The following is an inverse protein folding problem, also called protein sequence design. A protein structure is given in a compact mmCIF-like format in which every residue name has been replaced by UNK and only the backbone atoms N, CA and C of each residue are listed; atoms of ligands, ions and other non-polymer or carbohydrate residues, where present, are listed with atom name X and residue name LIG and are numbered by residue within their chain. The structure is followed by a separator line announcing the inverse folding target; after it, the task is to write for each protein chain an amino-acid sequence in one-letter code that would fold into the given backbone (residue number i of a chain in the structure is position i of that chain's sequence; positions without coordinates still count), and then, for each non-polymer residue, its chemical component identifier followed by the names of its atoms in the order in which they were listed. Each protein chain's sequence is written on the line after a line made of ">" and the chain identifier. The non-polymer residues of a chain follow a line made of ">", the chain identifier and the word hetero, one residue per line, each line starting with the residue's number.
data_IF_450295421787
#
_entry.id   IF_450295421787
#
_cell.length_a   1.000
_cell.length_b   1.000
_cell.length_c   1.000
_cell.angle_alpha   90.00
_cell.angle_beta   90.00
_cell.angle_gamma   90.00
#
_symmetry.space_group_name_H-M   'P 1'
#
loop_
_entity.id
_entity.type
_entity.pdbx_description
1 polymer ?
#
# COMPACT_ATOMS: atom_id res chain seq x y z
N UNK A 1 -5.97 -76.78 -16.60
CA UNK A 1 -6.73 -75.32 -16.01
C UNK A 1 -6.00 -74.86 -14.75
N UNK A 2 -4.62 -74.42 -14.40
CA UNK A 2 -4.47 -73.53 -13.49
C UNK A 2 -3.47 -72.57 -13.75
N UNK A 3 -3.84 -71.45 -13.50
CA UNK A 3 -2.97 -69.91 -13.72
C UNK A 3 -2.24 -69.36 -12.60
N UNK A 4 -0.82 -69.03 -12.90
CA UNK A 4 -0.01 -68.62 -12.20
C UNK A 4 -0.54 -67.19 -12.05
N UNK A 5 -0.41 -66.54 -11.23
CA UNK A 5 0.06 -65.12 -11.16
C UNK A 5 1.32 -65.12 -9.68
N UNK A 6 2.23 -64.59 -10.08
CA UNK A 6 3.42 -63.76 -9.60
C UNK A 6 2.97 -63.00 -9.12
N UNK A 7 3.44 -62.35 -8.05
CA UNK A 7 3.28 -60.96 -7.22
C UNK A 7 4.56 -60.56 -7.15
N UNK A 8 4.81 -59.25 -8.10
CA UNK A 8 6.22 -58.92 -8.13
C UNK A 8 5.85 -57.59 -7.32
N UNK A 9 6.35 -57.13 -6.01
CA UNK A 9 6.27 -56.25 -5.48
C UNK A 9 7.08 -55.17 -5.83
N UNK A 10 6.53 -54.04 -6.23
CA UNK A 10 6.75 -52.98 -6.58
C UNK A 10 7.45 -52.03 -5.71
N UNK A 11 8.07 -51.82 -4.43
CA UNK A 11 8.29 -50.45 -3.53
C UNK A 11 8.20 -49.03 -4.36
N UNK A 12 7.39 -48.47 -4.37
CA UNK A 12 7.69 -46.81 -4.50
C UNK A 12 8.91 -45.90 -3.65
N UNK A 13 10.02 -46.12 -4.22
CA UNK A 13 10.77 -45.01 -3.87
C UNK A 13 10.32 -43.40 -4.40
N UNK A 14 9.77 -43.01 -2.98
CA UNK A 14 9.84 -41.92 -2.53
C UNK A 14 10.61 -41.24 -2.42
N UNK A 15 11.36 -40.30 -3.73
CA UNK A 15 12.53 -39.12 -3.93
C UNK A 15 11.65 -38.23 -3.36
N UNK A 16 11.93 -37.62 -2.28
CA UNK A 16 11.60 -36.64 -1.23
C UNK A 16 12.63 -35.55 -1.89
N UNK A 17 11.80 -35.11 -3.20
CA UNK A 17 12.07 -33.53 -3.13
C UNK A 17 11.38 -32.88 -2.93
N UNK A 18 12.57 -32.19 -1.63
CA UNK A 18 12.05 -30.81 -1.24
C UNK A 18 11.79 -29.50 -1.84
N UNK A 19 10.54 -29.52 -2.31
CA UNK A 19 10.20 -28.11 -2.75
C UNK A 19 10.38 -27.09 -2.33
N UNK A 20 11.41 -26.01 -2.58
CA UNK A 20 11.48 -24.69 -1.98
C UNK A 20 10.29 -24.30 -1.78
N UNK A 21 9.84 -24.08 -0.03
CA UNK A 21 8.19 -23.26 0.28
C UNK A 21 8.66 -21.70 -0.33
N UNK A 22 7.57 -21.19 -1.26
CA UNK A 22 7.55 -20.51 -1.60
C UNK A 22 6.55 -19.51 -0.34
N UNK A 23 7.45 -18.17 -0.10
CA UNK A 23 7.10 -17.18 0.65
C UNK A 23 6.56 -16.94 -0.12
N UNK A 24 5.10 -15.22 0.49
CA UNK A 24 4.53 -14.67 0.12
C UNK A 24 5.65 -13.62 -0.73
N UNK A 25 6.76 -13.36 -0.04
CA UNK A 25 8.00 -12.52 -0.87
C UNK A 25 8.38 -13.51 -2.31
N UNK A 26 9.00 -14.54 -2.40
CA UNK A 26 8.67 -15.03 -3.82
C UNK A 26 7.62 -15.32 -4.64
N UNK A 27 6.55 -14.81 -4.28
CA UNK A 27 5.48 -15.18 -5.34
C UNK A 27 5.83 -13.43 -5.81
N UNK A 28 5.81 -12.84 -4.96
CA UNK A 28 6.16 -11.05 -4.58
C UNK A 28 7.53 -11.44 -5.93
N UNK A 29 8.21 -11.73 -5.81
CA UNK A 29 9.68 -11.72 -6.21
C UNK A 29 10.43 -12.74 -7.40
N UNK A 30 8.98 -13.41 -8.07
CA UNK A 30 9.14 -14.40 -8.99
C UNK A 30 9.72 -14.80 -9.03
N UNK A 31 10.10 -16.20 -8.11
CA UNK A 31 11.14 -17.42 -7.66
C UNK A 31 10.27 -18.35 -8.79
N UNK A 32 9.24 -18.36 -8.64
CA UNK A 32 8.53 -19.39 -10.28
C UNK A 32 8.96 -19.02 -11.29
N UNK A 33 9.81 -20.44 -11.88
CA UNK A 33 10.45 -20.63 -13.29
C UNK A 33 9.06 -20.01 -14.51
N UNK A 34 8.73 -18.97 -14.65
CA UNK A 34 7.95 -18.78 -15.79
C UNK A 34 8.57 -19.23 -16.94
N UNK A 35 8.05 -20.22 -17.76
CA UNK A 35 8.09 -20.10 -19.27
C UNK A 35 8.84 -18.99 -19.84
N UNK A 36 9.52 -18.61 -20.55
CA UNK A 36 10.58 -17.68 -20.92
C UNK A 36 9.94 -18.05 -22.61
N UNK A 37 9.13 -17.34 -23.16
CA UNK A 37 8.59 -17.83 -24.66
C UNK A 37 9.90 -16.79 -25.32
N UNK A 38 10.43 -17.86 -26.00
CA UNK A 38 11.94 -17.63 -26.98
C UNK A 38 11.11 -16.19 -27.94
N UNK A 39 11.93 -14.92 -27.97
CA UNK A 39 12.01 -14.04 -29.08
C UNK A 39 13.49 -13.89 -29.28
N UNK A 40 13.88 -14.67 -30.09
CA UNK A 40 15.66 -14.32 -30.99
C UNK A 40 14.91 -13.27 -31.95
N UNK A 41 16.09 -12.26 -31.56
CA UNK A 41 15.95 -11.20 -32.27
C UNK A 41 17.19 -10.40 -32.36
N UNK A 42 18.35 -10.60 -32.69
CA UNK A 42 19.45 -10.12 -32.77
C UNK A 42 20.11 -8.89 -33.56
N UNK A 43 20.32 -7.65 -31.99
CA UNK A 43 20.75 -6.62 -32.59
C UNK A 43 21.72 -6.46 -31.74
N UNK A 44 23.19 -5.80 -32.43
CA UNK A 44 24.08 -5.60 -31.92
C UNK A 44 24.34 -4.13 -31.28
N UNK A 45 25.13 -4.11 -30.42
CA UNK A 45 24.67 -2.90 -29.49
C UNK A 45 26.35 -1.74 -30.08
N UNK A 46 26.10 -0.58 -30.63
CA UNK A 46 26.60 0.42 -31.30
C UNK A 46 27.77 1.10 -29.51
N UNK A 47 28.84 1.68 -30.05
CA UNK A 47 29.75 2.10 -28.65
C UNK A 47 29.38 3.86 -29.05
N UNK A 48 29.03 4.14 -28.02
CA UNK A 48 28.81 5.50 -27.41
C UNK A 48 29.85 6.08 -26.30
N UNK A 49 30.30 7.31 -26.60
CA UNK A 49 31.08 7.83 -26.40
C UNK A 49 31.30 8.83 -24.55
N UNK A 50 32.62 8.34 -23.53
CA UNK A 50 33.20 8.78 -22.07
C UNK A 50 32.44 10.27 -22.40
N UNK A 51 31.54 11.12 -21.44
CA UNK A 51 31.31 12.18 -20.92
C UNK A 51 32.23 12.88 -19.80
N UNK A 52 33.27 13.60 -19.98
CA UNK A 52 34.11 13.80 -19.01
C UNK A 52 32.95 14.46 -17.30
N UNK A 53 34.38 14.29 -16.35
CA UNK A 53 33.66 14.84 -14.95
C UNK A 53 33.28 16.36 -14.91
N UNK A 54 31.99 16.32 -14.38
CA UNK A 54 31.13 17.72 -14.08
C UNK A 54 31.57 18.36 -13.46
N UNK A 55 31.94 19.83 -12.65
CA UNK A 55 32.41 20.03 -11.67
C UNK A 55 31.23 20.27 -10.21
N UNK A 56 31.34 20.28 -9.13
CA UNK A 56 30.62 20.12 -8.17
C UNK A 56 30.34 21.08 -7.59
N UNK A 57 29.50 22.09 -7.95
CA UNK A 57 28.70 23.60 -7.28
C UNK A 57 28.36 22.71 -5.75
N UNK A 58 29.19 23.13 -4.82
CA UNK A 58 28.34 22.99 -3.55
C UNK A 58 27.99 24.18 -2.91
N UNK A 59 26.52 24.30 -2.41
CA UNK A 59 25.97 25.16 -1.63
C UNK A 59 25.66 25.05 -0.41
N UNK A 60 25.54 26.13 0.44
CA UNK A 60 25.92 26.17 1.81
C UNK A 60 24.68 25.24 2.72
N UNK A 61 25.48 24.79 3.47
CA UNK A 61 24.31 23.67 4.52
C UNK A 61 23.18 24.70 5.41
N UNK A 62 21.93 24.05 5.35
CA UNK A 62 21.31 24.70 6.17
C UNK A 62 21.61 24.04 7.97
N UNK A 63 21.49 25.40 8.73
CA UNK A 63 21.64 24.98 9.90
C UNK A 63 20.74 24.53 10.74
N UNK A 64 19.48 24.09 10.27
CA UNK A 64 18.57 24.10 10.83
C UNK A 64 18.48 22.86 11.93
N UNK A 65 18.49 22.51 13.25
CA UNK A 65 18.38 21.34 14.06
C UNK A 65 17.23 20.81 14.72
N UNK A 66 16.01 20.92 13.75
CA UNK A 66 14.42 20.78 14.28
C UNK A 66 14.29 19.12 13.97
N UNK A 67 15.16 18.21 13.63
CA UNK A 67 15.43 17.14 12.48
C UNK A 67 15.10 16.02 13.51
N UNK A 68 14.92 16.28 15.08
CA UNK A 68 15.43 15.01 15.81
C UNK A 68 13.48 14.39 15.52
N UNK A 69 12.67 14.76 15.54
CA UNK A 69 11.17 13.91 15.47
C UNK A 69 10.88 13.82 14.35
N UNK A 70 10.23 12.13 14.04
CA UNK A 70 9.62 11.59 12.93
C UNK A 70 8.56 12.88 12.42
N UNK A 71 8.24 13.07 11.02
CA UNK A 71 7.25 13.53 10.46
C UNK A 71 5.95 12.87 10.83
N UNK A 72 5.16 14.07 11.29
CA UNK A 72 3.53 13.46 11.62
C UNK A 72 2.86 13.22 10.51
N UNK A 73 2.96 13.45 9.62
CA UNK A 73 2.40 13.09 8.01
C UNK A 73 3.01 13.93 6.93
N UNK A 74 1.37 14.18 5.83
CA UNK A 74 1.99 14.69 4.38
C UNK A 74 1.59 15.59 4.01
N UNK A 75 1.44 16.54 3.62
CA UNK A 75 1.18 17.99 3.49
C UNK A 75 0.84 17.60 1.85
N UNK A 76 -0.32 17.97 1.25
CA UNK A 76 -0.40 18.45 -0.45
C UNK A 76 -0.83 20.13 -0.52
N UNK A 77 -0.44 20.56 -1.49
CA UNK A 77 -0.88 21.91 -1.74
C UNK A 77 -1.41 21.77 -2.82
N UNK A 78 -2.54 21.47 -3.49
CA UNK A 78 -3.78 21.62 -4.50
C UNK A 78 -3.55 23.04 -5.42
N UNK A 79 -4.10 22.59 -6.35
CA UNK A 79 -4.18 23.97 -7.79
C UNK A 79 -4.88 24.78 -7.08
N UNK A 80 -5.94 25.00 -6.10
CA UNK A 80 -6.64 25.74 -5.80
C UNK A 80 -6.27 26.93 -4.35
N UNK A 81 -4.97 26.74 -4.43
CA UNK A 81 -3.78 27.14 -3.33
C UNK A 81 -5.02 26.69 -1.80
N UNK A 82 -5.61 25.16 -1.64
CA UNK A 82 -5.42 24.28 -0.44
C UNK A 82 -4.70 23.13 -0.02
N UNK A 83 -3.97 23.72 1.25
CA UNK A 83 -3.38 22.70 1.57
C UNK A 83 -4.07 21.85 2.41
N UNK A 84 -3.87 20.36 2.11
CA UNK A 84 -4.12 19.18 2.79
C UNK A 84 -3.65 18.61 3.11
N UNK A 85 -3.72 17.86 4.97
CA UNK A 85 -2.50 17.24 5.38
C UNK A 85 -3.39 16.19 5.83
N UNK A 86 -2.69 15.12 5.71
CA UNK A 86 -3.06 13.82 6.11
C UNK A 86 -1.97 13.61 7.09
N UNK A 87 -2.39 13.39 8.20
CA UNK A 87 -1.41 13.38 9.62
C UNK A 87 -1.63 11.94 10.38
N UNK A 88 -0.87 11.67 11.55
CA UNK A 88 -0.72 10.42 12.04
C UNK A 88 -0.25 10.78 13.49
N UNK A 89 -1.10 10.28 14.38
CA UNK A 89 -0.93 10.44 15.79
C UNK A 89 -0.59 9.17 16.40
N UNK A 90 0.42 9.05 17.31
CA UNK A 90 0.61 7.87 18.59
C UNK A 90 0.90 8.51 19.79
N UNK A 91 0.01 7.69 20.91
CA UNK A 91 -0.15 8.75 22.13
C UNK A 91 -0.14 7.30 23.08
N UNK A 92 0.96 6.90 23.19
CA UNK A 92 0.66 5.03 23.57
C UNK A 92 0.73 4.33 23.13
N UNK A 93 -0.49 3.38 23.10
CA UNK A 93 -1.23 2.36 22.43
C UNK A 93 -1.77 2.99 21.28
N UNK A 94 -2.85 4.14 21.55
CA UNK A 94 -3.34 4.48 20.70
C UNK A 94 -3.00 4.95 19.61
N UNK A 95 -3.65 4.74 18.40
CA UNK A 95 -2.80 5.89 16.71
C UNK A 95 -4.30 6.28 16.74
N UNK A 96 -4.13 7.45 15.95
CA UNK A 96 -4.94 7.70 15.00
C UNK A 96 -4.51 8.45 13.28
N UNK A 97 -5.25 8.80 12.92
CA UNK A 97 -5.55 9.43 11.21
C UNK A 97 -6.16 10.58 11.69
N UNK A 98 -5.83 11.92 11.27
CA UNK A 98 -6.45 12.71 10.45
C UNK A 98 -6.36 13.62 9.06
N UNK A 99 -7.50 13.80 8.60
CA UNK A 99 -7.45 14.54 7.15
C UNK A 99 -7.58 16.17 7.75
N UNK A 100 -7.03 17.18 7.36
CA UNK A 100 -7.18 18.36 7.88
C UNK A 100 -6.69 19.38 6.33
N UNK A 101 -7.98 20.38 6.64
CA UNK A 101 -7.76 21.04 4.93
C UNK A 101 -7.83 22.68 5.98
N UNK A 102 -6.52 23.47 4.87
CA UNK A 102 -6.48 25.43 4.93
C UNK A 102 -6.96 25.11 3.93
N UNK A 103 -7.67 26.38 3.36
CA UNK A 103 -8.43 27.32 2.16
C UNK A 103 -7.17 28.50 2.46
N UNK A 104 -6.93 29.08 1.65
CA UNK A 104 -6.30 30.34 1.18
C UNK A 104 -7.31 31.51 1.64
N UNK A 105 -6.79 31.71 2.92
CA UNK A 105 -7.72 32.85 3.58
C UNK A 105 -7.97 32.59 5.06
N UNK A 106 -8.13 30.92 5.02
CA UNK A 106 -7.93 30.71 6.65
C UNK A 106 -6.89 31.08 7.68
N UNK A 107 -7.59 31.68 9.05
CA UNK A 107 -7.01 31.81 9.92
C UNK A 107 -5.53 31.22 10.06
N UNK A 108 -5.71 29.56 9.89
CA UNK A 108 -4.18 28.67 9.98
C UNK A 108 -3.39 29.13 8.91
N UNK A 109 -3.39 29.57 7.70
CA UNK A 109 -3.38 28.62 6.57
C UNK A 109 -1.57 29.70 6.00
N UNK A 110 -1.39 30.58 6.82
CA UNK A 110 -0.15 31.29 6.70
C UNK A 110 0.89 30.69 7.52
N UNK A 111 0.39 30.05 9.02
CA UNK A 111 1.19 29.35 9.62
C UNK A 111 1.50 28.10 9.14
N UNK A 112 0.54 27.23 8.56
CA UNK A 112 1.24 26.29 8.67
C UNK A 112 1.47 26.11 7.23
N UNK A 113 1.53 26.85 6.39
CA UNK A 113 2.13 27.26 4.93
C UNK A 113 3.97 27.45 5.41
N UNK A 114 3.88 28.28 6.16
CA UNK A 114 4.92 28.73 6.77
C UNK A 114 5.58 27.17 7.69
N UNK A 115 4.76 26.77 8.44
CA UNK A 115 5.58 25.49 9.24
C UNK A 115 6.05 24.60 8.39
N UNK A 116 5.86 24.28 7.39
CA UNK A 116 6.01 23.74 6.51
C UNK A 116 7.46 23.74 5.09
N UNK A 117 7.87 25.01 5.72
CA UNK A 117 9.03 25.47 5.41
C UNK A 117 8.54 26.21 3.69
N UNK A 118 7.50 26.68 3.41
CA UNK A 118 6.45 26.64 2.03
C UNK A 118 6.59 25.72 0.95
N UNK A 119 5.18 25.63 0.13
CA UNK A 119 4.99 24.41 -0.39
C UNK A 119 4.31 24.74 -1.72
N UNK A 120 4.96 24.07 -3.01
CA UNK A 120 4.50 24.59 -4.42
C UNK A 120 3.50 23.63 -4.42
N UNK A 121 2.06 24.19 -5.80
CA UNK A 121 0.96 23.93 -6.01
C UNK A 121 1.49 22.40 -6.46
N UNK A 122 0.76 21.42 -6.48
CA UNK A 122 0.89 20.39 -7.27
C UNK A 122 2.17 19.07 -5.98
N UNK A 123 2.69 20.15 -5.32
CA UNK A 123 3.98 19.44 -4.24
C UNK A 123 3.40 18.72 -2.72
N UNK A 124 3.57 17.27 -2.93
CA UNK A 124 3.85 16.84 -1.33
C UNK A 124 4.96 17.13 -0.52
N UNK A 125 4.73 17.16 0.62
CA UNK A 125 5.56 17.28 1.79
C UNK A 125 5.33 16.50 2.91
N UNK A 126 6.43 16.44 3.56
CA UNK A 126 6.55 15.90 4.52
C UNK A 126 5.86 16.86 5.71
N UNK A 127 5.00 16.89 7.28
CA UNK A 127 4.87 17.73 7.92
C UNK A 127 5.60 16.84 8.63
N UNK A 128 6.82 17.97 9.15
CA UNK A 128 7.06 18.41 10.87
C UNK A 128 6.11 18.20 12.01
N UNK A 129 6.92 17.24 12.99
CA UNK A 129 6.06 17.97 14.58
C UNK A 129 6.54 19.06 14.77
N UNK A 130 4.94 19.51 15.16
CA UNK A 130 4.51 20.96 15.76
C UNK A 130 5.58 20.72 17.15
N UNK A 131 6.00 21.98 17.24
CA UNK A 131 7.04 22.10 18.11
C UNK A 131 6.43 22.29 19.30
N UNK A 132 5.82 21.86 20.15
CA UNK A 132 5.03 22.05 21.71
C UNK A 132 5.78 23.62 22.07
N UNK A 133 5.27 24.39 22.11
CA UNK A 133 5.76 25.61 22.98
C UNK A 133 5.24 25.41 24.27
N UNK A 134 6.26 24.56 24.72
CA UNK A 134 6.50 24.18 26.43
C UNK A 134 6.40 25.33 27.46
N UNK A 135 6.89 26.36 26.81
CA UNK A 135 7.11 27.79 27.52
C UNK A 135 5.87 28.75 27.61
N UNK A 136 4.80 28.66 26.91
CA UNK A 136 3.76 29.07 27.25
C UNK A 136 2.69 28.12 28.13
N UNK A 137 2.73 28.80 29.53
CA UNK A 137 2.21 28.48 30.38
C UNK A 137 0.35 28.94 30.16
N UNK A 138 -0.20 27.83 30.22
CA UNK A 138 -1.66 27.69 29.76
C UNK A 138 -2.34 29.17 30.16
N UNK A 139 -3.16 30.01 29.18
CA UNK A 139 -3.65 30.89 29.88
C UNK A 139 -5.24 30.05 29.61
N UNK A 140 -5.55 30.35 31.02
CA UNK A 140 -6.98 29.84 31.32
C UNK A 140 -7.98 30.69 29.87
N UNK A 141 -8.41 29.93 29.17
CA UNK A 141 -9.72 30.13 28.46
C UNK A 141 -10.88 29.91 29.57
N UNK A 142 -11.69 31.29 30.10
CA UNK A 142 -12.64 31.21 30.61
C UNK A 142 -13.87 29.45 30.09
N UNK A 143 -13.57 28.95 30.84
CA UNK A 143 -15.16 27.72 30.28
C UNK A 143 -16.72 28.72 29.51
N UNK A 144 -16.52 27.75 29.11
CA UNK A 144 -17.95 28.54 28.11
C UNK A 144 -18.89 27.32 28.67
N UNK A 145 -19.45 27.95 29.38
CA UNK A 145 -20.94 27.18 29.39
C UNK A 145 -21.50 27.11 28.21
N UNK A 146 -21.63 26.07 27.50
CA UNK A 146 -23.34 25.27 26.73
C UNK A 146 -24.02 24.94 27.87
N UNK A 147 -25.36 25.67 27.55
CA UNK A 147 -26.67 25.33 27.96
C UNK A 147 -27.08 24.59 27.19
N UNK A 148 -27.27 23.53 27.10
CA UNK A 148 -28.40 22.94 25.65
C UNK A 148 -29.41 22.16 26.83
N UNK A 149 -30.44 23.21 26.75
CA UNK A 149 -31.86 22.50 27.77
C UNK A 149 -32.57 22.15 26.71
N UNK A 150 -32.88 20.70 26.79
CA UNK A 150 -33.68 19.70 25.81
C UNK A 150 -34.36 18.96 26.70
N UNK A 151 -35.98 18.69 26.67
CA UNK A 151 -36.54 18.78 27.41
C UNK A 151 -37.01 16.83 27.85
N UNK A 152 -37.26 16.34 28.55
CA UNK A 152 -37.04 15.17 29.46
C UNK A 152 -38.04 14.09 28.81
N UNK A 153 -38.57 13.05 28.63
CA UNK A 153 -39.53 12.15 28.46
C UNK A 153 -40.03 11.69 29.48
N UNK A 154 -41.20 11.80 29.81
CA UNK A 154 -42.00 11.30 30.89
C UNK A 154 -41.96 9.71 30.55
N UNK A 155 -42.30 9.33 32.09
CA UNK A 155 -42.28 8.10 32.37
C UNK A 155 -43.83 7.90 32.74
N UNK A 156 -44.62 6.81 31.75
CA UNK A 156 -45.61 5.97 32.64
C UNK A 156 -45.36 4.65 33.41
N UNK A 157 -46.27 4.68 34.24
CA UNK A 157 -46.19 3.19 35.21
C UNK A 157 -46.87 1.96 34.76
N UNK A 158 -46.26 0.63 35.51
CA UNK A 158 -46.43 -0.19 35.74
C UNK A 158 -47.54 -1.33 35.03
N UNK A 159 -47.33 -2.50 35.07
CA UNK A 159 -48.07 -3.69 35.83
C UNK A 159 -47.47 -5.13 36.18
N UNK A 160 -46.75 -5.10 36.60
CA UNK A 160 -46.86 -6.51 37.47
C UNK A 160 -47.96 -7.70 36.79
N UNK A 161 -47.04 -9.19 37.41
CA UNK A 161 -47.11 -9.79 37.78
C UNK A 161 -46.77 -11.46 37.75
N UNK A 162 -46.35 -12.08 39.05
CA UNK A 162 -45.76 -13.55 39.05
C UNK A 162 -44.44 -14.11 38.82
N UNK A 163 -43.76 -14.44 39.91
CA UNK A 163 -43.95 -15.61 41.18
C UNK A 163 -43.04 -17.00 40.19
N UNK A 164 -42.57 -17.88 40.58
CA UNK A 164 -41.34 -17.69 41.58
C UNK A 164 -41.14 -18.92 41.68
N UNK A 165 -40.26 -19.86 42.66
CA UNK A 165 -38.77 -19.51 42.69
C UNK A 165 -37.93 -20.67 42.46
N UNK A 166 -36.66 -21.03 42.95
CA UNK A 166 -35.84 -22.50 43.38
C UNK A 166 -34.82 -22.64 42.41
N UNK A 167 -33.53 -22.43 42.90
CA UNK A 167 -32.77 -23.24 43.80
C UNK A 167 -31.20 -23.15 44.04
N UNK A 168 -30.69 -22.96 45.18
CA UNK A 168 -29.57 -22.70 45.76
C UNK A 168 -28.57 -23.80 45.26
N UNK A 169 -27.35 -22.90 45.41
CA UNK A 169 -25.89 -23.69 45.79
C UNK A 169 -24.60 -22.96 45.23
N UNK A 170 -24.36 -22.07 46.22
CA UNK A 170 -23.55 -22.49 46.98
C UNK A 170 -21.75 -23.10 47.22
N UNK A 171 -20.46 -22.03 47.30
CA UNK A 171 -19.31 -22.46 47.63
C UNK A 171 -17.92 -21.96 47.02
N UNK A 172 -17.76 -20.85 47.69
CA UNK A 172 -15.90 -20.55 47.82
C UNK A 172 -15.55 -19.90 47.00
N UNK A 173 -14.05 -19.58 47.99
CA UNK A 173 -12.83 -18.72 46.87
C UNK A 173 -11.73 -19.34 47.19
N UNK A 174 -10.58 -19.46 46.54
CA UNK A 174 -9.45 -19.39 46.62
C UNK A 174 -8.39 -18.61 45.98
N UNK A 175 -8.02 -17.59 47.09
CA UNK A 175 -6.69 -16.71 47.31
C UNK A 175 -5.53 -17.33 47.31
N UNK A 176 -4.28 -16.49 46.18
CA UNK A 176 -3.23 -17.00 47.13
C UNK A 176 -2.12 -15.90 45.95
N UNK A 177 -2.11 -15.13 47.14
CA UNK A 177 -0.98 -13.97 46.92
C UNK A 177 0.28 -14.69 47.53
N UNK A 178 1.19 -14.84 47.04
CA UNK A 178 2.64 -15.01 47.61
C UNK A 178 3.58 -14.20 46.54
N UNK A 179 4.50 -13.22 47.99
CA UNK A 179 5.33 -12.13 47.45
C UNK A 179 6.37 -12.73 47.80
N UNK A 180 7.39 -13.29 47.09
CA UNK A 180 8.95 -13.17 47.59
C UNK A 180 9.86 -12.18 47.05
N UNK A 181 10.39 -11.44 47.97
CA UNK A 181 11.19 -10.60 47.90
C UNK A 181 12.30 -11.61 48.11
N UNK A 182 13.50 -10.77 47.09
CA UNK A 182 15.35 -11.55 47.59
C UNK A 182 15.98 -10.22 46.75
N UNK A 183 16.39 -9.67 48.16
CA UNK A 183 17.39 -8.69 47.34
C UNK A 183 19.08 -9.30 47.09
N UNK A 184 19.77 -8.61 46.13
CA UNK A 184 21.16 -8.77 46.51
C UNK A 184 21.86 -7.92 44.72
N UNK A 185 22.45 -7.38 45.00
CA UNK A 185 23.64 -6.77 45.41
C UNK A 185 24.33 -6.81 43.57
N UNK A 186 24.35 -5.73 43.25
CA UNK A 186 25.12 -5.19 41.48
C UNK A 186 26.20 -5.87 41.57
N UNK A 187 26.60 -6.07 40.47
CA UNK A 187 27.96 -4.76 40.33
C UNK A 187 27.97 -4.21 38.99
N UNK A 188 28.19 -3.55 38.48
CA UNK A 188 29.27 -2.70 37.03
C UNK A 188 28.08 -2.97 35.65
N UNK A 189 27.08 -2.11 36.01
CA UNK A 189 26.34 -1.99 34.48
C UNK A 189 27.37 -0.63 33.89
N UNK A 190 28.49 -1.60 32.86
CA UNK A 190 28.64 -0.70 31.63
C UNK A 190 27.83 -0.13 30.93
N UNK A 191 27.40 1.05 30.62
CA UNK A 191 26.66 1.67 29.92
C UNK A 191 27.03 1.57 28.60
N UNK A 192 26.15 0.60 28.08
CA UNK A 192 26.58 1.19 26.26
C UNK A 192 26.66 2.20 25.49
N UNK A 193 27.95 2.42 25.21
CA UNK A 193 27.81 3.53 23.89
C UNK A 193 27.06 3.99 23.43
N UNK A 194 26.03 4.87 23.68
CA UNK A 194 24.25 4.76 22.70
C UNK A 194 25.13 6.03 21.56
N UNK A 195 25.88 5.95 20.94
CA UNK A 195 26.44 6.39 19.63
C UNK A 195 25.30 7.21 19.41
N UNK A 196 25.31 8.20 19.19
CA UNK A 196 24.58 9.40 18.97
C UNK A 196 23.92 8.89 17.65
N UNK A 197 22.02 8.72 17.32
CA UNK A 197 22.09 8.42 15.84
C UNK A 197 22.40 9.09 14.90
N UNK A 198 23.25 8.56 13.79
CA UNK A 198 23.66 9.11 12.98
C UNK A 198 22.44 10.29 12.18
N UNK A 199 22.37 11.68 12.39
CA UNK A 199 21.75 12.30 11.42
C UNK A 199 21.28 11.68 9.92
N UNK A 200 19.72 11.32 10.17
CA UNK A 200 19.19 11.11 8.81
C UNK A 200 19.56 12.03 8.14
N UNK A 201 20.61 11.58 6.79
CA UNK A 201 20.50 13.25 5.51
C UNK A 201 19.36 12.42 5.16
N UNK A 202 18.26 13.44 4.88
CA UNK A 202 17.26 12.81 4.04
C UNK A 202 17.72 12.82 2.30
N UNK A 203 17.13 11.49 2.39
CA UNK A 203 17.58 10.30 1.02
C UNK A 203 16.93 11.23 0.07
N UNK A 204 17.98 11.50 -1.28
CA UNK A 204 17.96 12.68 -2.33
C UNK A 204 17.21 11.47 -2.71
N UNK A 205 15.45 11.84 -3.34
CA UNK A 205 14.87 10.95 -3.94
C UNK A 205 15.05 11.41 -5.27
N UNK A 206 15.29 10.16 -6.05
CA UNK A 206 15.26 10.26 -7.67
C UNK A 206 14.82 9.75 -8.23
N UNK A 207 14.16 10.30 -9.26
CA UNK A 207 12.68 9.55 -10.12
C UNK A 207 12.99 8.33 -10.66
N UNK A 208 11.76 7.91 -10.59
CA UNK A 208 11.84 6.82 -11.64
C UNK A 208 12.70 6.87 -13.14
N UNK A 209 13.00 5.50 -13.79
CA UNK A 209 13.46 5.52 -15.10
C UNK A 209 12.19 5.88 -16.12
N UNK A 210 12.55 7.03 -17.24
CA UNK A 210 11.58 7.22 -18.35
C UNK A 210 11.17 5.75 -18.57
N UNK A 211 11.96 4.75 -19.47
CA UNK A 211 11.18 3.76 -20.04
C UNK A 211 10.38 2.70 -19.00
N UNK A 212 10.51 3.10 -17.18
CA UNK A 212 9.55 2.37 -16.23
C UNK A 212 8.69 3.12 -16.14
N UNK A 213 8.51 4.51 -16.29
CA UNK A 213 7.28 5.53 -16.19
C UNK A 213 6.51 5.05 -17.88
N UNK A 214 7.26 4.87 -18.59
CA UNK A 214 6.15 4.45 -20.43
C UNK A 214 5.63 3.04 -20.07
N UNK A 215 6.28 2.03 -19.61
CA UNK A 215 6.10 0.97 -19.08
C UNK A 215 4.53 0.64 -18.27
N UNK A 216 4.84 1.70 -17.43
CA UNK A 216 3.75 1.66 -16.09
C UNK A 216 2.39 2.84 -16.83
N UNK A 217 2.74 3.30 -17.79
CA UNK A 217 1.68 4.43 -18.14
C UNK A 217 0.97 3.27 -19.54
N UNK A 218 1.93 2.89 -20.10
CA UNK A 218 1.01 1.53 -21.15
C UNK A 218 0.67 0.52 -20.82
N UNK A 219 0.52 0.27 -19.32
CA UNK A 219 0.11 -0.90 -18.88
C UNK A 219 -1.26 -0.38 -18.72
N UNK A 220 -1.47 0.34 -18.14
CA UNK A 220 -2.45 1.35 -17.41
C UNK A 220 -3.51 1.34 -18.12
N UNK A 221 -2.67 2.40 -19.76
CA UNK A 221 -3.22 2.78 -20.94
C UNK A 221 -4.10 1.71 -21.47
N UNK A 222 -3.78 0.21 -21.65
CA UNK A 222 -3.85 -1.18 -22.60
C UNK A 222 -5.17 -1.36 -21.48
N UNK A 223 -5.60 -1.25 -20.19
CA UNK A 223 -6.29 -1.86 -19.61
C UNK A 223 -7.90 -1.34 -19.97
N UNK A 224 -9.07 -2.07 -19.36
CA UNK A 224 -10.18 -1.91 -20.01
C UNK A 224 -10.53 -0.40 -19.57
N UNK A 225 -11.38 0.28 -20.43
CA UNK A 225 -12.42 1.15 -20.25
C UNK A 225 -13.10 1.51 -18.90
N UNK A 226 -13.29 0.54 -18.76
CA UNK A 226 -14.55 0.10 -17.59
C UNK A 226 -13.57 0.11 -16.29
N UNK A 227 -12.44 -0.51 -16.17
CA UNK A 227 -11.27 -0.08 -14.98
C UNK A 227 -11.03 1.34 -14.95
N UNK A 228 -10.58 1.38 -15.85
CA UNK A 228 -9.65 3.38 -16.44
C UNK A 228 -11.02 4.20 -16.03
N UNK A 229 -11.89 4.37 -16.08
CA UNK A 229 -13.03 5.30 -15.75
C UNK A 229 -13.66 5.24 -14.59
N UNK A 230 -13.14 4.18 -14.28
CA UNK A 230 -13.74 3.67 -12.41
C UNK A 230 -12.59 4.77 -12.02
N UNK A 231 -11.26 4.42 -11.73
CA UNK A 231 -10.33 5.01 -11.18
C UNK A 231 -10.07 6.12 -11.54
N UNK A 232 -10.79 6.97 -12.49
CA UNK A 232 -10.64 8.05 -12.56
C UNK A 232 -11.69 8.94 -12.10
N UNK A 233 -13.01 7.95 -11.96
CA UNK A 233 -14.51 8.75 -11.23
C UNK A 233 -14.14 8.70 -9.72
N UNK A 234 -13.39 7.96 -8.95
CA UNK A 234 -12.71 7.50 -7.57
C UNK A 234 -12.05 8.52 -7.87
N UNK A 235 -10.60 9.09 -8.39
CA UNK A 235 -9.79 9.95 -8.10
C UNK A 235 -8.61 9.21 -8.22
N UNK A 236 -8.37 7.88 -8.53
CA UNK A 236 -7.45 7.16 -7.91
C UNK A 236 -5.77 7.87 -8.96
N UNK A 237 -5.19 7.95 -8.03
CA UNK A 237 -3.57 7.88 -9.10
C UNK A 237 -2.50 6.76 -8.97
N UNK A 238 -2.13 7.20 -10.13
CA UNK A 238 -1.24 6.04 -10.31
C UNK A 238 0.33 6.44 -10.47
N UNK A 239 1.08 6.20 -9.80
CA UNK A 239 2.47 6.63 -9.31
C UNK A 239 3.50 5.83 -9.88
N UNK A 240 3.94 5.89 -10.69
CA UNK A 240 5.91 5.38 -10.86
C UNK A 240 6.68 5.92 -10.26
N UNK A 241 7.45 4.93 -9.25
CA UNK A 241 8.65 6.00 -8.45
C UNK A 241 9.59 4.85 -8.90
N UNK A 242 10.89 5.44 -7.92
CA UNK A 242 12.07 4.47 -8.70
C UNK A 242 11.69 3.35 -7.52
N UNK A 243 11.21 3.44 -5.78
CA UNK A 243 10.91 2.91 -5.04
C UNK A 243 9.34 3.34 -4.43
N UNK A 244 8.85 2.17 -3.44
CA UNK A 244 7.76 2.67 -2.99
C UNK A 244 7.93 3.30 -1.68
N UNK A 245 9.22 3.42 -0.87
CA UNK A 245 9.30 4.64 -0.07
C UNK A 245 9.74 5.93 -0.83
N UNK A 246 9.81 6.25 -1.74
CA UNK A 246 9.96 7.46 -2.34
C UNK A 246 9.10 7.82 -2.42
N UNK A 247 7.73 7.44 -2.74
CA UNK A 247 6.29 7.98 -2.52
C UNK A 247 5.30 8.16 -1.80
N UNK A 248 5.72 6.92 -0.94
CA UNK A 248 5.35 6.78 0.84
C UNK A 248 6.25 6.50 1.68
N UNK A 249 7.04 7.61 1.63
CA UNK A 249 8.24 7.44 2.62
C UNK A 249 7.94 7.03 4.53
N UNK A 250 6.85 7.61 4.72
CA UNK A 250 6.63 6.41 6.26
C UNK A 250 6.30 4.89 5.93
N UNK A 251 6.52 4.57 4.79
CA UNK A 251 6.48 3.00 5.16
C UNK A 251 8.59 2.06 5.19
N UNK A 252 9.50 3.32 4.69
CA UNK A 252 10.32 3.37 5.08
C UNK A 252 10.90 2.32 6.12
N UNK A 253 11.79 1.14 5.86
CA UNK A 253 11.86 0.56 7.43
C UNK A 253 10.82 -0.24 8.01
N UNK A 254 9.30 0.05 8.01
CA UNK A 254 8.14 -0.82 8.27
C UNK A 254 8.29 -2.06 7.86
N UNK A 255 8.15 -2.94 8.25
CA UNK A 255 7.78 -4.70 7.77
C UNK A 255 5.97 -4.26 7.33
N UNK A 256 5.93 -4.69 5.89
CA UNK A 256 4.43 -5.02 5.46
C UNK A 256 3.93 -6.71 6.10
N UNK A 257 2.44 -6.60 6.75
CA UNK A 257 1.63 -7.21 6.84
C UNK A 257 2.21 -8.46 6.47
N UNK A 258 1.79 -9.63 7.16
CA UNK A 258 2.19 -11.02 7.41
C UNK A 258 3.64 -11.27 6.53
N UNK A 259 4.66 -10.22 6.25
CA UNK A 259 5.80 -10.38 5.68
C UNK A 259 7.04 -11.58 6.57
N UNK A 260 7.66 -12.14 6.43
CA UNK A 260 8.72 -12.60 7.03
C UNK A 260 9.56 -11.54 8.16
N UNK A 261 10.18 -11.32 9.33
CA UNK A 261 11.34 -10.86 9.48
C UNK A 261 12.20 -10.87 8.75
N UNK A 262 12.70 -9.17 9.10
CA UNK A 262 14.14 -8.81 8.34
C UNK A 262 13.28 -8.02 6.85
N UNK A 263 12.10 -8.46 6.31
CA UNK A 263 11.91 -7.88 5.45
C UNK A 263 10.91 -6.62 5.38
N UNK A 264 11.04 -5.46 4.28
CA UNK A 264 10.76 -4.08 4.88
C UNK A 264 9.74 -3.46 3.61
N UNK A 265 9.15 -2.71 3.34
CA UNK A 265 8.30 -1.69 2.47
C UNK A 265 9.18 -1.75 1.22
N UNK A 266 10.47 -1.57 1.18
CA UNK A 266 11.78 -1.36 0.25
C UNK A 266 12.09 -2.51 -0.48
N UNK A 267 10.94 -3.93 -0.20
CA UNK A 267 11.84 -4.86 -0.67
C UNK A 267 10.49 -5.11 -1.81
N UNK A 268 9.48 -4.63 -1.80
CA UNK A 268 8.34 -4.42 -2.10
C UNK A 268 8.23 -3.46 -3.67
N UNK A 269 7.63 -3.81 -5.09
CA UNK A 269 7.58 -3.29 -6.26
C UNK A 269 6.10 -3.05 -6.11
N UNK A 270 5.23 -2.84 -5.41
CA UNK A 270 3.91 -2.57 -5.53
C UNK A 270 2.77 -2.45 -4.59
N UNK A 271 2.44 -1.36 -4.48
CA UNK A 271 0.70 -0.89 -3.26
C UNK A 271 0.32 -0.18 -3.88
N UNK A 272 -0.90 -0.39 -3.26
CA UNK A 272 -2.40 0.52 -3.25
C UNK A 272 -2.54 0.73 -1.71
N UNK A 273 -2.85 2.42 -1.76
CA UNK A 273 -2.67 3.48 -0.63
C UNK A 273 -4.20 3.74 -0.63
N UNK A 274 -5.28 3.13 0.16
CA UNK A 274 -6.46 3.42 0.00
C UNK A 274 -6.89 4.59 0.96
N UNK A 275 -5.97 5.12 1.56
CA UNK A 275 -5.85 6.48 2.45
C UNK A 275 -5.44 7.73 1.59
N UNK A 276 -5.03 7.54 0.40
CA UNK A 276 -3.80 8.56 -0.25
C UNK A 276 -5.16 8.15 -1.92
N UNK A 277 -5.57 6.95 -1.65
CA UNK A 277 -6.08 6.85 -3.34
C UNK A 277 -4.80 6.63 -4.35
N UNK A 278 -3.95 6.09 -4.04
CA UNK A 278 -2.66 6.04 -4.54
C UNK A 278 -2.22 5.29 -5.07
N UNK A 279 -2.13 4.21 -6.30
CA UNK A 279 -1.56 3.47 -6.62
C UNK A 279 -0.08 3.55 -6.66
N UNK A 280 0.98 2.89 -6.31
CA UNK A 280 2.50 3.32 -5.92
C UNK A 280 2.80 1.95 -6.86
N UNK A 281 3.67 1.60 -8.08
CA UNK A 281 4.93 0.63 -8.54
C UNK A 281 6.20 1.52 -8.97
N UNK A 282 6.88 0.37 -8.28
CA UNK A 282 8.43 0.96 -7.62
C UNK A 282 8.96 0.21 -9.23
N UNK A 283 9.91 0.79 -9.42
CA UNK A 283 11.37 0.62 -10.25
C UNK A 283 12.04 -0.23 -9.59
N UNK A 284 12.78 0.05 -8.71
CA UNK A 284 14.05 -0.74 -7.75
C UNK A 284 13.26 -1.24 -6.15
N UNK A 285 13.55 -3.00 -6.36
CA UNK A 285 13.46 -3.39 -4.58
C UNK A 285 14.50 -3.66 -4.41
N UNK A 286 14.62 -4.10 -2.47
CA UNK A 286 15.75 -4.33 -1.89
C UNK A 286 15.78 -5.94 -1.81
N UNK A 287 16.27 -6.73 -2.33
CA UNK A 287 17.09 -7.90 -2.25
C UNK A 287 17.47 -7.99 -0.71
N UNK A 288 17.72 -9.29 -0.36
CA UNK A 288 18.56 -10.05 0.91
C UNK A 288 19.95 -9.19 0.88
N UNK A 289 20.85 -8.97 1.68
CA UNK A 289 22.15 -8.08 1.33
C UNK A 289 21.66 -6.76 1.07
N UNK A 290 20.70 -5.99 1.40
CA UNK A 290 20.70 -4.44 0.99
C UNK A 290 20.57 -4.30 -0.36
N UNK A 291 21.04 -5.36 -1.32
CA UNK A 291 21.30 -4.50 -2.86
C UNK A 291 19.91 -4.58 -3.57
N UNK A 292 19.62 -3.30 -4.18
CA UNK A 292 18.45 -2.97 -5.27
C UNK A 292 18.85 -3.76 -6.72
N UNK A 293 17.83 -4.14 -7.23
CA UNK A 293 17.96 -4.48 -8.08
C UNK A 293 16.30 -4.00 -8.92
N UNK A 294 15.93 -3.97 -10.21
CA UNK A 294 15.36 -3.87 -11.43
C UNK A 294 13.85 -4.70 -10.60
N UNK A 295 12.57 -4.18 -11.00
CA UNK A 295 11.42 -5.52 -11.06
C UNK A 295 11.59 -5.75 -12.33
N UNK A 296 11.36 -6.80 -12.40
CA UNK A 296 11.13 -7.30 -13.91
C UNK A 296 9.82 -7.55 -13.95
N UNK A 297 8.71 -7.62 -12.94
CA UNK A 297 7.19 -7.76 -13.76
C UNK A 297 6.51 -6.82 -13.51
N UNK A 298 7.31 -5.13 -13.34
CA UNK A 298 6.39 -3.89 -13.79
C UNK A 298 4.77 -4.39 -14.39
N UNK A 299 5.04 -4.85 -15.23
CA UNK A 299 3.55 -5.21 -16.18
C UNK A 299 2.18 -5.60 -15.08
N UNK A 300 2.41 -6.92 -14.70
CA UNK A 300 1.68 -7.80 -13.63
C UNK A 300 1.69 -6.98 -12.47
N UNK A 301 2.52 -6.68 -11.83
CA UNK A 301 2.72 -5.96 -9.94
C UNK A 301 1.50 -4.46 -10.81
N UNK A 302 2.12 -3.47 -11.82
CA UNK A 302 0.77 -2.41 -11.76
C UNK A 302 -0.67 -2.61 -11.98
N UNK A 303 -0.95 -3.93 -12.94
CA UNK A 303 -2.22 -4.30 -13.32
C UNK A 303 -2.80 -4.90 -11.21
N UNK A 304 -2.07 -5.76 -10.71
CA UNK A 304 -2.78 -6.44 -9.40
C UNK A 304 -2.76 -5.36 -8.44
N UNK A 305 -1.70 -4.14 -8.80
CA UNK A 305 -2.13 -2.75 -7.60
C UNK A 305 -3.43 -2.20 -8.19
N UNK A 306 -3.32 -2.12 -9.26
CA UNK A 306 -4.57 -1.63 -9.71
C UNK A 306 -5.91 -2.34 -9.48
N UNK A 307 -5.93 -3.48 -9.21
CA UNK A 307 -7.12 -4.45 -9.06
C UNK A 307 -7.42 -4.27 -7.61
N UNK A 308 -6.43 -3.91 -6.44
CA UNK A 308 -7.07 -3.30 -5.60
C UNK A 308 -7.43 -2.23 -5.30
N UNK A 309 -7.24 -1.15 -6.23
CA UNK A 309 -7.70 0.29 -6.20
C UNK A 309 -8.98 -0.11 -6.95
N UNK A 310 -9.20 -0.76 -7.92
CA UNK A 310 -10.32 -1.64 -8.20
C UNK A 310 -11.49 -1.63 -7.71
N UNK A 311 -10.78 -2.88 -6.38
CA UNK A 311 -11.77 -3.43 -5.29
C UNK A 311 -12.58 -2.51 -4.43
N UNK A 312 -11.30 -1.41 -3.50
CA UNK A 312 -11.43 -0.35 -3.39
C UNK A 312 -13.01 0.33 -3.75
N UNK A 313 -12.63 1.28 -5.06
CA UNK A 313 -13.46 2.19 -5.85
C UNK A 313 -14.58 1.28 -5.94
N UNK A 314 -15.19 0.00 -5.47
CA UNK A 314 -16.25 -0.51 -6.27
C UNK A 314 -16.74 -1.20 -4.54
N UNK A 315 -16.46 0.02 -3.91
CA UNK A 315 -16.69 -0.42 -2.02
C UNK A 315 -16.18 -1.74 -1.67
N UNK A 316 -15.22 -2.37 -2.11
CA UNK A 316 -14.76 -3.73 -1.66
C UNK A 316 -15.61 -4.53 -2.54
N UNK A 317 -15.45 -4.96 -3.48
CA UNK A 317 -16.10 -6.08 -4.13
C UNK A 317 -16.14 -7.31 -3.44
N UNK A 318 -14.23 -7.56 -2.84
CA UNK A 318 -13.70 -8.73 -2.34
C UNK A 318 -14.85 -8.93 -0.86
N UNK A 319 -15.30 -8.20 -0.36
CA UNK A 319 -16.54 -8.23 0.76
C UNK A 319 -17.82 -8.89 0.36
N UNK A 320 -17.89 -8.00 -0.91
CA UNK A 320 -19.23 -8.85 -1.30
C UNK A 320 -19.78 -10.28 -1.32
N UNK A 321 -21.14 -10.06 -0.84
CA UNK A 321 -21.44 -11.58 -0.47
C UNK A 321 -21.63 -12.58 -1.99
N UNK A 322 -21.31 -12.22 -3.41
CA UNK A 322 -21.56 -12.92 -4.72
C UNK A 322 -19.57 -13.07 -4.43
N UNK A 323 -19.08 -12.19 -4.51
CA UNK A 323 -17.87 -12.76 -4.67
C UNK A 323 -17.00 -13.50 -3.32
N UNK A 324 -17.69 -13.18 -1.80
CA UNK A 324 -17.28 -14.46 -1.29
C UNK A 324 -17.65 -15.71 -1.57
N UNK A 325 -18.90 -15.95 -1.92
CA UNK A 325 -19.46 -17.44 -2.17
C UNK A 325 -18.53 -18.03 -3.46
N UNK A 326 -18.00 -16.79 -4.74
CA UNK A 326 -17.81 -17.68 -5.62
C UNK A 326 -15.89 -17.87 -4.99
N UNK A 327 -15.34 -16.81 -4.49
CA UNK A 327 -13.95 -16.91 -3.57
C UNK A 327 -14.03 -18.68 -2.79
N UNK A 328 -14.98 -18.67 -1.75
CA UNK A 328 -15.10 -19.94 -1.25
C UNK A 328 -15.08 -21.23 -1.40
N UNK A 329 -16.21 -20.93 -2.98
CA UNK A 329 -16.49 -22.17 -3.90
C UNK A 329 -15.37 -22.53 -4.58
N UNK A 330 -14.42 -21.69 -4.64
CA UNK A 330 -12.87 -21.90 -5.15
C UNK A 330 -12.39 -22.68 -4.27
N UNK A 331 -11.98 -22.04 -3.55
CA UNK A 331 -11.07 -22.88 -2.29
C UNK A 331 -11.30 -24.13 -2.07
N UNK A 332 -12.92 -24.45 -2.09
CA UNK A 332 -13.60 -26.19 -1.73
C UNK A 332 -13.13 -26.80 -3.05
N UNK A 333 -12.95 -26.41 -4.32
CA UNK A 333 -12.94 -26.84 -5.28
C UNK A 333 -11.09 -27.02 -5.93
N UNK A 334 -10.48 -26.52 -5.23
CA UNK A 334 -9.32 -26.11 -5.53
C UNK A 334 -8.46 -27.28 -5.36
N UNK A 335 -7.71 -27.84 -6.80
CA UNK A 335 -6.64 -29.00 -6.55
C UNK A 335 -5.36 -29.00 -5.43
N UNK A 336 -5.28 -29.97 -4.78
CA UNK A 336 -4.34 -29.82 -3.51
C UNK A 336 -3.17 -29.42 -3.99
N UNK A 337 -2.54 -30.04 -5.43
CA UNK A 337 -1.21 -29.36 -5.90
C UNK A 337 -1.30 -27.35 -6.36
N UNK A 338 -2.64 -27.12 -6.35
CA UNK A 338 -2.54 -25.79 -6.12
C UNK A 338 -2.40 -24.68 -5.53
N UNK A 339 -2.79 -25.68 -3.97
CA UNK A 339 -2.35 -24.78 -2.67
C UNK A 339 -1.28 -24.30 -1.91
N UNK A 340 -0.24 -25.05 -2.42
CA UNK A 340 1.12 -24.45 -2.25
C UNK A 340 1.69 -23.28 -3.22
N UNK A 341 1.54 -23.32 -4.37
CA UNK A 341 1.63 -21.68 -5.48
C UNK A 341 0.58 -20.60 -4.89
N UNK A 342 -0.61 -21.24 -4.74
CA UNK A 342 -1.88 -19.89 -4.61
C UNK A 342 -1.89 -19.97 -2.87
N UNK A 343 -0.67 -20.40 -2.28
CA UNK A 343 -0.83 -20.16 -0.88
C UNK A 343 -1.26 -18.64 -0.38
N UNK A 344 -0.34 -17.62 -1.21
CA UNK A 344 -0.88 -16.19 -0.56
C UNK A 344 -2.23 -15.55 -1.13
N UNK A 345 -2.98 -16.61 -2.08
CA UNK A 345 -4.43 -15.64 -1.97
C UNK A 345 -5.32 -17.07 -1.33
N UNK A 346 -4.79 -17.97 -0.33
CA UNK A 346 -5.30 -18.55 0.65
C UNK A 346 -5.27 -18.13 2.28
N UNK A 347 -4.78 -17.17 2.69
CA UNK A 347 -4.62 -16.58 3.57
C UNK A 347 -6.01 -16.17 4.11
N UNK A 348 -6.05 -16.82 5.60
CA UNK A 348 -7.06 -16.49 6.71
C UNK A 348 -7.44 -14.47 6.89
N UNK A 349 -9.10 -14.59 6.95
CA UNK A 349 -9.77 -13.37 7.08
C UNK A 349 -9.75 -13.05 5.67
N UNK A 350 -9.48 -11.46 5.74
CA UNK A 350 -10.12 -10.83 4.55
C UNK A 350 -8.40 -11.02 3.51
N UNK A 351 -7.45 -10.54 3.83
CA UNK A 351 -6.33 -10.50 3.31
C UNK A 351 -6.09 -12.19 2.03
N UNK A 352 -6.73 -13.03 1.98
CA UNK A 352 -6.59 -13.96 1.12
C UNK A 352 -7.39 -13.44 -0.10
N UNK A 353 -8.83 -12.85 0.38
CA UNK A 353 -10.21 -12.68 -0.71
C UNK A 353 -9.53 -11.27 -1.47
N UNK A 354 -9.14 -10.40 -0.32
CA UNK A 354 -8.70 -8.70 -1.41
C UNK A 354 -7.56 -9.00 -2.18
N UNK A 355 -6.79 -9.85 -2.08
CA UNK A 355 -5.26 -10.58 -2.74
C UNK A 355 -5.90 -11.00 -3.69
N UNK A 356 -6.60 -12.08 -3.84
CA UNK A 356 -7.76 -12.58 -5.08
C UNK A 356 -8.36 -12.38 -6.29
N UNK A 357 -9.17 -11.25 -5.04
CA UNK A 357 -9.96 -10.26 -6.36
C UNK A 357 -9.26 -9.05 -6.96
N UNK A 358 -8.21 -8.35 -6.32
CA UNK A 358 -6.89 -7.97 -7.26
C UNK A 358 -6.49 -8.81 -8.23
N UNK A 359 -5.69 -10.06 -7.91
CA UNK A 359 -5.10 -10.47 -8.71
C UNK A 359 -6.29 -11.60 -10.02
N UNK A 360 -7.64 -11.16 -9.58
CA UNK A 360 -8.38 -11.31 -10.78
C UNK A 360 -8.78 -10.72 -11.58
N UNK A 361 -8.97 -9.45 -11.01
CA UNK A 361 -8.64 -8.66 -11.67
C UNK A 361 -7.20 -8.26 -12.88
N UNK A 362 -6.50 -7.90 -12.37
CA UNK A 362 -5.18 -8.25 -12.96
C UNK A 362 -5.42 -9.39 -14.10
N UNK A 363 -5.57 -10.63 -14.16
CA UNK A 363 -5.48 -11.66 -15.15
C UNK A 363 -6.54 -11.31 -16.08
N UNK A 364 -7.87 -10.84 -15.82
CA UNK A 364 -9.10 -10.22 -16.87
C UNK A 364 -8.08 -8.90 -17.58
N UNK A 365 -7.28 -8.13 -17.20
CA UNK A 365 -6.77 -7.07 -17.77
C UNK A 365 -5.21 -7.60 -18.73
N UNK A 366 -5.57 -8.91 -18.76
CA UNK A 366 -4.40 -9.42 -19.32
C UNK A 366 -3.30 -9.65 -18.87
N UNK A 367 -2.73 -9.63 -17.23
CA UNK A 367 -1.55 -10.36 -16.91
C UNK A 367 -1.58 -10.74 -15.20
N UNK A 368 -0.09 -11.54 -14.49
CA UNK A 368 -0.80 -11.96 -13.32
C UNK A 368 0.84 -12.58 -13.18
N UNK A 369 0.54 -12.00 -12.02
CA UNK A 369 1.87 -12.44 -11.04
C UNK A 369 2.18 -14.08 -10.69
N UNK A 370 0.57 -14.52 -10.28
CA UNK A 370 0.60 -16.07 -10.64
C UNK A 370 0.58 -16.86 -12.03
N UNK A 371 0.55 -16.07 -13.24
CA UNK A 371 0.12 -16.48 -14.35
C UNK A 371 -1.00 -17.55 -14.86
N UNK A 372 -1.23 -18.40 -15.41
CA UNK A 372 -2.17 -19.16 -15.58
C UNK A 372 -2.82 -20.23 -14.51
N UNK A 373 -1.48 -20.01 -13.49
CA UNK A 373 -2.45 -20.91 -12.27
C UNK A 373 -3.30 -20.74 -11.46
N UNK A 374 -3.22 -19.14 -11.08
CA UNK A 374 -4.76 -18.30 -10.93
C UNK A 374 -5.97 -18.72 -11.82
N UNK A 375 -5.59 -18.69 -12.71
CA UNK A 375 -7.17 -19.18 -13.71
C UNK A 375 -7.85 -20.48 -12.99
N UNK A 376 -7.26 -21.38 -13.01
CA UNK A 376 -7.16 -22.31 -12.60
C UNK A 376 -7.89 -22.30 -11.04
N UNK A 377 -7.46 -22.13 -10.32
CA UNK A 377 -7.55 -22.10 -9.00
C UNK A 377 -8.93 -21.12 -8.73
N UNK A 378 -9.30 -20.18 -8.99
CA UNK A 378 -10.16 -19.48 -8.98
C UNK A 378 -11.18 -18.49 -9.96
N UNK A 379 -11.73 -19.70 -10.88
CA UNK A 379 -12.59 -19.49 -12.35
C UNK A 379 -13.81 -19.05 -11.70
N UNK A 380 -14.52 -18.86 -10.76
CA UNK A 380 -15.74 -18.36 -10.14
C UNK A 380 -15.45 -17.18 -9.28
N UNK A 381 -14.29 -16.49 -8.67
CA UNK A 381 -13.98 -15.51 -8.29
C UNK A 381 -13.73 -14.63 -9.83
N UNK A 382 -12.98 -15.02 -10.79
CA UNK A 382 -12.84 -13.97 -11.89
C UNK A 382 -14.36 -14.05 -12.62
N UNK A 383 -15.28 -15.01 -12.61
CA UNK A 383 -16.20 -14.57 -13.26
C UNK A 383 -17.23 -13.45 -12.17
N UNK A 384 -17.14 -13.66 -11.06
CA UNK A 384 -17.95 -12.99 -10.48
C UNK A 384 -17.33 -11.18 -10.23
N UNK A 385 -16.11 -11.44 -10.77
CA UNK A 385 -14.99 -9.89 -10.82
C UNK A 385 -16.25 -9.72 -12.14
N UNK A 386 -15.92 -10.28 -13.04
CA UNK A 386 -16.42 -9.95 -14.72
C UNK A 386 -18.05 -9.61 -14.37
N UNK A 387 -18.62 -10.14 -13.80
CA UNK A 387 -20.54 -9.68 -13.56
C UNK A 387 -20.34 -7.99 -12.78
N UNK A 388 -19.48 -8.47 -11.94
CA UNK A 388 -19.85 -6.63 -11.34
C UNK A 388 -18.96 -5.74 -12.30
N UNK A 389 -18.05 -5.62 -12.89
CA UNK A 389 -17.34 -5.12 -13.41
C UNK A 389 -18.46 -4.39 -14.76
N UNK A 390 -19.09 -5.60 -15.28
CA UNK A 390 -20.35 -5.32 -16.24
C UNK A 390 -21.68 -4.65 -15.59
N UNK A 391 -21.81 -4.91 -14.51
CA UNK A 391 -22.82 -4.46 -13.95
C UNK A 391 -23.06 -2.69 -13.50
N UNK A 392 -21.09 -2.50 -12.84
CA UNK A 392 -20.52 -1.00 -12.75
C UNK A 392 -20.49 -0.33 -13.73
N UNK A 393 -20.09 -0.82 -15.19
CA UNK A 393 -20.21 -0.22 -16.35
C UNK A 393 -21.49 0.11 -17.13
N UNK A 394 -22.68 -0.26 -16.58
CA UNK A 394 -23.43 -0.03 -17.55
C UNK A 394 -24.10 1.09 -16.40
N UNK A 395 -23.79 1.69 -15.01
CA UNK A 395 -23.80 2.59 -14.29
C UNK A 395 -23.23 4.23 -14.76
N UNK A 396 -22.09 3.48 -15.30
CA UNK A 396 -21.35 4.85 -15.24
C UNK A 396 -21.75 5.53 -16.30
N UNK A 397 -21.65 6.93 -16.93
CA UNK A 397 -22.14 7.59 -17.99
C UNK A 397 -21.30 7.27 -19.21
N UNK A 398 -21.46 7.32 -19.82
CA UNK A 398 -21.11 7.02 -21.15
C UNK A 398 -20.00 8.44 -21.32
N UNK A 399 -19.07 7.94 -20.78
CA UNK A 399 -17.88 9.18 -21.08
C UNK A 399 -18.13 9.49 -22.71
N UNK A 400 -18.48 11.44 -22.98
CA UNK A 400 -19.14 11.55 -24.11
C UNK A 400 -17.73 11.48 -25.22
N UNK A 401 -18.59 10.51 -26.39
CA UNK A 401 -17.16 9.81 -27.57
C UNK A 401 -16.21 10.91 -27.52
N UNK A 402 -15.24 10.95 -27.34
CA UNK A 402 -13.89 11.53 -27.48
C UNK A 402 -13.89 11.73 -29.18
N UNK A 403 -14.45 12.95 -29.39
CA UNK A 403 -14.16 13.13 -30.65
C UNK A 403 -13.02 12.83 -31.33
N UNK A 404 -12.75 11.60 -32.54
CA UNK A 404 -11.44 10.95 -32.54
C UNK A 404 -11.43 11.32 -33.98
N UNK A 405 -11.07 12.78 -34.19
CA UNK A 405 -9.95 13.75 -34.99
C UNK A 405 -8.69 13.43 -34.61
N UNK A 406 -8.04 13.38 -35.48
CA UNK A 406 -6.47 13.08 -35.23
C UNK A 406 -5.78 14.15 -34.43
N UNK A 407 -6.37 13.53 -33.35
CA UNK A 407 -4.68 15.10 -32.54
C UNK A 407 -3.82 14.99 -32.51
N UNK A 408 -3.86 15.94 -33.62
CA UNK A 408 -2.32 16.58 -33.40
C UNK A 408 -1.85 16.66 -32.33
N UNK A 409 -0.87 16.26 -32.18
CA UNK A 409 0.28 16.52 -30.68
C UNK A 409 1.05 17.66 -30.92
N UNK A 410 -0.03 18.93 -30.72
CA UNK A 410 1.18 20.26 -30.56
C UNK A 410 2.44 19.75 -30.15
N UNK A 411 3.26 20.13 -31.12
CA UNK A 411 4.72 19.87 -30.89
C UNK A 411 4.65 21.45 -29.72
N UNK A 412 5.64 21.50 -28.64
CA UNK A 412 5.51 21.85 -27.73
C UNK A 412 6.66 22.97 -28.47
N UNK A 413 5.58 24.56 -28.46
CA UNK A 413 6.06 25.42 -29.26
C UNK A 413 7.88 25.89 -28.35
N UNK A 414 8.61 25.46 -29.82
CA UNK A 414 10.27 25.82 -29.51
C UNK A 414 9.73 27.26 -29.31
N UNK A 415 10.63 27.43 -28.12
CA UNK A 415 10.33 28.98 -27.40
C UNK A 415 12.09 29.69 -27.96
N UNK A 416 11.44 30.60 -29.16
CA UNK A 416 12.48 31.25 -30.02
C UNK A 416 13.07 32.03 -29.12
N UNK A 417 14.81 31.95 -28.74
CA UNK A 417 15.20 32.49 -28.11
C UNK A 417 16.27 33.44 -29.74
N UNK A 418 15.80 34.61 -29.49
CA UNK A 418 16.21 35.88 -29.93
C UNK A 418 15.74 37.45 -30.42
N UNK A 419 16.03 38.15 -30.43
CA UNK A 419 15.96 39.56 -30.79
C UNK A 419 16.52 40.71 -29.68
N UNK A 420 17.74 41.06 -29.83
CA UNK A 420 18.11 42.25 -28.89
C UNK A 420 18.10 43.50 -30.12
N UNK A 421 16.99 44.03 -29.60
CA UNK A 421 17.13 45.30 -30.64
C UNK A 421 18.65 46.06 -30.49
N UNK A 422 18.62 46.74 -32.02
CA UNK A 422 19.97 47.76 -32.10
C UNK A 422 19.79 49.16 -31.43
N UNK A 423 21.49 49.43 -31.32
CA UNK A 423 21.06 50.73 -30.98
C UNK A 423 20.87 52.40 -31.27
#
# INVERSE_FOLDING_TARGET
>A
MDKQSDNDKLDPKTKGGEHPQLNSVDILQGSGKAGQSNKTGDQKPSEAQQAGPGEKIRLPASTDTSAKEPPIGVALLQDNETIVLHLKGKKGDLSGEAEVEYKLGDKLYDDVYKHLGGIKKGETKLVPAWQDDTTSKPEQQPARQSSIDGPKPQQEPDKDLNKDPNKDQDSKPGDQSSTTTTDATAPGVSTPDVTAPSALIPDVVVPASTQFVDMVNDTYAKMSPEVRDLLAKDGTVVTPTRRITDALPELKGQKPRGWPPGLTWDAVDGAYSPSRNLVVVAEETRKTGNQWVKSNRTEDVTRHEIGHATDYAINKLSDSTAYTKAYEADIKAMPANLNGTLKYFLQSGDGGKEEACAEGIAVREGGSTSGKTFELGFPKSIAAINDALLLIRAKLPTAPARSSGPGTISKPAETETGGSPPL
#
